data_IF_364209402593
#
_entry.id   IF_364209402593
#
_cell.length_a   1.000
_cell.length_b   1.000
_cell.length_c   1.000
_cell.angle_alpha   90.00
_cell.angle_beta   90.00
_cell.angle_gamma   90.00
#
_symmetry.space_group_name_H-M   'P 1'
#
loop_
_entity.id
_entity.type
_entity.pdbx_description
1 polymer ?
#
# COMPACT_ATOMS: atom_id res chain seq x y z
N UNK A 1 12.47 -8.30 4.49
CA UNK A 1 11.92 -7.09 4.46
C UNK A 1 10.84 -6.60 5.42
N UNK A 2 9.86 -7.40 5.53
CA UNK A 2 8.78 -7.28 6.72
C UNK A 2 8.84 -7.70 7.88
N UNK A 3 9.65 -8.93 8.56
CA UNK A 3 9.96 -9.01 9.80
C UNK A 3 10.76 -8.40 10.28
N UNK A 4 12.26 -7.56 9.37
CA UNK A 4 13.15 -6.96 10.05
C UNK A 4 13.29 -5.45 9.60
N UNK A 5 12.12 -4.78 9.17
CA UNK A 5 12.01 -3.42 8.43
C UNK A 5 12.97 -2.80 8.02
N UNK A 6 13.85 -3.48 7.01
CA UNK A 6 15.37 -2.94 6.68
C UNK A 6 14.74 -1.86 5.66
N UNK A 7 15.14 -1.43 5.09
CA UNK A 7 15.32 0.08 4.38
C UNK A 7 16.07 -0.52 3.08
N UNK A 8 15.33 -0.20 2.28
CA UNK A 8 15.40 -0.81 1.01
C UNK A 8 15.34 0.80 -0.19
N UNK A 9 17.24 0.67 -0.84
CA UNK A 9 17.19 1.96 -2.00
C UNK A 9 16.35 1.18 -3.38
N UNK A 10 16.47 2.41 -3.90
CA UNK A 10 15.43 2.41 -4.95
C UNK A 10 15.81 1.51 -6.28
N UNK A 11 17.15 1.10 -6.22
CA UNK A 11 17.69 0.33 -7.13
C UNK A 11 17.48 -1.45 -6.69
N UNK A 12 17.47 -1.64 -5.49
CA UNK A 12 17.04 -2.87 -4.80
C UNK A 12 15.53 -2.98 -4.65
N UNK A 13 14.88 -2.05 -4.21
CA UNK A 13 13.58 -2.30 -4.72
C UNK A 13 13.27 -2.68 -6.58
N UNK A 14 13.99 -2.08 -7.15
CA UNK A 14 13.76 -2.29 -8.84
C UNK A 14 14.20 -3.87 -9.00
N UNK A 15 15.22 -4.39 -8.49
CA UNK A 15 15.64 -5.69 -8.64
C UNK A 15 14.79 -6.63 -7.89
N UNK A 16 13.71 -6.16 -6.81
CA UNK A 16 12.67 -7.08 -5.84
C UNK A 16 11.63 -7.19 -6.72
N UNK A 17 11.50 -6.54 -7.69
CA UNK A 17 9.84 -6.71 -8.57
C UNK A 17 9.41 -5.45 -7.78
N UNK A 18 9.23 -4.33 -6.92
CA UNK A 18 8.58 -3.58 -6.33
C UNK A 18 8.58 -2.04 -7.01
N UNK A 19 9.49 -2.07 -7.89
CA UNK A 19 9.24 -0.68 -8.50
C UNK A 19 9.56 -0.74 -9.83
N UNK A 20 8.68 -0.77 -10.93
CA UNK A 20 9.53 -0.46 -12.43
C UNK A 20 10.26 0.02 -12.95
N UNK A 21 10.43 1.06 -12.50
CA UNK A 21 11.76 2.25 -13.25
C UNK A 21 12.41 2.97 -11.97
N UNK A 22 13.67 3.18 -12.00
CA UNK A 22 14.08 4.25 -10.82
C UNK A 22 14.33 5.47 -12.02
N UNK A 23 14.08 6.77 -11.61
CA UNK A 23 14.33 7.92 -12.13
C UNK A 23 15.21 8.36 -11.07
N UNK A 24 16.15 9.25 -11.91
CA UNK A 24 17.03 10.56 -10.65
C UNK A 24 16.21 11.45 -10.22
N UNK A 25 16.25 11.88 -9.15
CA UNK A 25 15.15 12.75 -8.30
C UNK A 25 14.71 14.07 -9.04
N UNK A 26 16.12 14.40 -9.93
CA UNK A 26 15.57 16.19 -10.58
C UNK A 26 15.19 15.51 -11.78
N UNK A 27 14.88 14.88 -12.57
CA UNK A 27 14.11 14.22 -13.04
C UNK A 27 12.71 13.41 -13.24
N UNK A 28 12.40 13.18 -11.64
CA UNK A 28 11.21 12.30 -11.59
C UNK A 28 10.35 13.11 -11.74
N UNK A 29 9.76 14.16 -12.23
CA UNK A 29 8.34 14.87 -11.97
C UNK A 29 8.31 14.69 -13.75
N UNK A 30 9.11 15.73 -14.17
CA UNK A 30 9.33 15.59 -16.28
C UNK A 30 8.92 13.98 -16.18
N UNK A 31 9.87 13.28 -16.12
CA UNK A 31 9.73 11.74 -16.02
C UNK A 31 8.16 11.11 -16.32
N UNK A 32 8.21 11.30 -14.91
CA UNK A 32 6.62 10.45 -14.59
C UNK A 32 5.30 11.25 -15.23
N UNK A 33 5.49 12.50 -15.63
CA UNK A 33 4.35 13.17 -16.43
C UNK A 33 4.57 12.43 -17.47
N UNK A 34 5.25 12.50 -18.48
CA UNK A 34 6.22 11.69 -19.90
C UNK A 34 4.96 10.50 -20.06
N UNK A 35 5.36 9.83 -18.85
CA UNK A 35 5.20 7.92 -18.70
C UNK A 35 3.26 8.45 -18.32
N UNK A 36 2.94 8.79 -17.80
CA UNK A 36 1.39 9.37 -17.58
C UNK A 36 0.86 9.50 -18.89
N UNK A 37 1.39 10.77 -19.48
CA UNK A 37 1.08 11.06 -20.83
C UNK A 37 0.76 9.84 -22.02
N UNK A 38 1.84 9.05 -21.77
CA UNK A 38 2.02 8.37 -22.63
C UNK A 38 0.86 6.92 -22.67
N UNK A 39 0.82 6.71 -21.61
CA UNK A 39 -0.53 5.67 -20.56
C UNK A 39 -2.18 6.33 -21.24
N UNK A 40 -2.02 7.97 -21.02
CA UNK A 40 -3.55 8.26 -21.44
C UNK A 40 -3.64 8.40 -22.69
N UNK A 41 -2.73 7.82 -23.84
CA UNK A 41 -3.28 7.93 -25.21
C UNK A 41 -3.85 6.70 -25.96
N UNK A 42 -3.59 5.84 -24.41
CA UNK A 42 -3.72 4.19 -24.47
C UNK A 42 -5.27 3.50 -24.62
N UNK A 43 -6.33 3.06 -25.23
CA UNK A 43 -7.43 3.20 -25.60
C UNK A 43 -7.85 2.60 -23.85
N UNK A 44 -8.74 3.39 -23.35
CA UNK A 44 -8.87 2.86 -22.24
C UNK A 44 -9.96 1.53 -21.50
N UNK A 45 -10.79 0.67 -22.52
CA UNK A 45 -11.36 -0.68 -22.86
C UNK A 45 -11.00 -1.19 -22.41
N UNK A 46 -9.59 -1.27 -23.35
CA UNK A 46 -8.17 -2.31 -24.16
C UNK A 46 -7.81 -2.61 -22.74
N UNK A 47 -7.22 -1.55 -21.95
CA UNK A 47 -6.61 -1.22 -20.77
C UNK A 47 -7.28 -2.23 -19.30
N UNK A 48 -8.89 -1.59 -19.49
CA UNK A 48 -9.30 -2.20 -18.70
C UNK A 48 -9.71 -3.70 -18.83
N UNK A 49 -9.63 -4.30 -20.07
CA UNK A 49 -9.33 -5.61 -20.23
C UNK A 49 -7.99 -6.49 -19.63
N UNK A 50 -7.16 -5.67 -20.33
CA UNK A 50 -5.98 -6.40 -19.98
C UNK A 50 -5.61 -6.76 -18.35
N UNK A 51 -6.11 -5.36 -17.51
CA UNK A 51 -5.65 -5.31 -16.03
C UNK A 51 -6.69 -6.47 -15.60
N UNK A 52 -8.07 -6.74 -15.57
CA UNK A 52 -8.45 -7.76 -15.45
C UNK A 52 -8.66 -9.30 -16.26
N UNK A 53 -8.04 -9.57 -17.27
CA UNK A 53 -6.85 -10.73 -17.78
C UNK A 53 -5.74 -10.59 -16.94
N UNK A 54 -4.99 -9.95 -15.84
CA UNK A 54 -3.78 -10.16 -15.64
C UNK A 54 -4.27 -10.18 -13.97
N UNK A 55 -5.35 -9.37 -13.42
CA UNK A 55 -5.42 -9.80 -12.09
C UNK A 55 -6.76 -10.93 -11.99
N UNK A 56 -6.49 -12.27 -12.05
CA UNK A 56 -7.91 -13.23 -12.25
C UNK A 56 -8.32 -13.20 -10.79
N UNK A 57 -9.80 -14.01 -11.15
CA UNK A 57 -10.74 -13.97 -9.84
C UNK A 57 -10.15 -14.66 -8.57
N UNK A 58 -8.98 -15.91 -8.90
CA UNK A 58 -8.45 -16.48 -8.20
C UNK A 58 -7.47 -16.19 -6.92
N UNK A 59 -6.26 -14.88 -8.05
CA UNK A 59 -5.76 -13.88 -7.40
C UNK A 59 -6.46 -12.63 -6.59
N UNK A 60 -7.48 -12.45 -6.55
CA UNK A 60 -8.55 -11.50 -6.21
C UNK A 60 -8.71 -12.22 -4.77
N UNK A 61 -9.71 -13.35 -4.80
CA UNK A 61 -9.74 -14.12 -3.72
C UNK A 61 -8.64 -13.98 -2.43
N UNK A 62 -7.37 -14.42 -3.37
CA UNK A 62 -6.39 -14.88 -2.03
C UNK A 62 -5.60 -13.66 -1.06
N UNK A 63 -6.22 -12.74 -2.13
CA UNK A 63 -5.57 -11.30 -2.07
C UNK A 63 -6.94 -11.22 -0.50
N UNK A 64 -8.19 -11.13 -0.90
CA UNK A 64 -9.08 -10.59 0.08
C UNK A 64 -8.74 -11.53 1.58
N UNK A 65 -8.61 -12.49 1.12
CA UNK A 65 -8.16 -13.88 2.18
C UNK A 65 -6.96 -12.90 3.17
N UNK A 66 -5.91 -12.88 2.53
CA UNK A 66 -5.19 -12.82 3.04
C UNK A 66 -5.28 -11.11 3.68
N UNK A 67 -6.00 -9.77 3.44
CA UNK A 67 -6.53 -8.76 3.47
C UNK A 67 -6.78 -9.18 4.64
N UNK A 68 -7.89 -10.16 5.30
CA UNK A 68 -8.69 -10.22 6.52
C UNK A 68 -8.40 -10.74 7.25
N UNK A 69 -7.07 -11.58 7.04
CA UNK A 69 -5.89 -12.54 8.31
C UNK A 69 -5.20 -11.38 8.48
N UNK A 70 -4.72 -10.39 7.68
CA UNK A 70 -3.84 -9.02 7.92
C UNK A 70 -4.50 -8.59 9.21
N UNK A 71 -5.72 -8.07 8.76
CA UNK A 71 -6.65 -7.44 9.49
C UNK A 71 -6.97 -7.72 10.70
N UNK A 72 -7.47 -9.14 10.74
CA UNK A 72 -7.76 -9.94 12.09
C UNK A 72 -6.28 -9.72 13.12
N UNK A 73 -5.07 -9.94 12.30
CA UNK A 73 -3.58 -10.04 13.21
C UNK A 73 -3.65 -8.48 13.93
N UNK A 74 -3.62 -7.66 12.61
CA UNK A 74 -3.54 -6.21 13.21
C UNK A 74 -4.36 -5.98 14.47
N UNK A 75 -5.56 -6.29 14.44
CA UNK A 75 -6.64 -5.65 15.70
C UNK A 75 -6.08 -6.33 16.91
N UNK A 76 -5.68 -7.66 16.91
CA UNK A 76 -5.36 -8.47 17.55
C UNK A 76 -3.84 -7.36 18.38
N UNK A 77 -2.88 -7.29 17.86
CA UNK A 77 -1.85 -6.75 17.97
C UNK A 77 -2.09 -5.59 18.63
N UNK A 78 -2.56 -4.61 17.74
CA UNK A 78 -2.97 -2.93 18.29
C UNK A 78 -3.42 -3.27 19.80
N UNK A 79 -3.97 -3.91 20.15
CA UNK A 79 -4.56 -4.08 21.40
C UNK A 79 -3.43 -4.53 22.33
N UNK A 80 -2.48 -4.81 22.43
CA UNK A 80 -1.22 -5.07 23.21
C UNK A 80 -0.81 -4.13 23.68
N UNK A 81 -0.14 -3.56 24.82
CA UNK A 81 0.35 -3.10 25.71
C UNK A 81 2.02 -2.35 24.96
N UNK A 82 2.57 -3.29 24.34
CA UNK A 82 4.33 -3.48 23.55
C UNK A 82 3.43 -2.21 22.69
N UNK A 83 2.60 -2.78 21.93
CA UNK A 83 2.44 -1.71 20.54
C UNK A 83 1.76 -0.72 20.76
N UNK A 84 0.78 -0.13 21.74
CA UNK A 84 0.24 0.66 22.01
C UNK A 84 1.43 2.00 22.67
N UNK A 85 2.22 1.64 23.51
CA UNK A 85 3.32 2.18 24.10
C UNK A 85 4.18 2.75 23.31
N UNK A 86 4.50 1.94 22.06
CA UNK A 86 5.49 2.12 20.77
C UNK A 86 4.84 2.88 19.59
N UNK A 87 3.95 3.07 19.61
CA UNK A 87 2.93 3.43 18.66
C UNK A 87 3.16 5.13 19.59
N UNK A 88 2.64 5.12 20.75
CA UNK A 88 2.62 6.81 21.44
C UNK A 88 3.85 7.28 21.47
N UNK A 89 5.39 6.38 21.38
CA UNK A 89 6.23 7.05 21.23
C UNK A 89 6.68 7.47 19.86
N UNK A 90 6.24 6.91 18.85
CA UNK A 90 6.48 7.20 17.72
C UNK A 90 5.59 8.38 17.15
N UNK A 91 4.45 8.53 17.63
CA UNK A 91 3.59 9.66 17.16
C UNK A 91 3.42 10.30 18.51
N UNK A 92 4.10 11.15 19.02
CA UNK A 92 3.57 11.87 20.29
C UNK A 92 2.73 12.86 20.61
N UNK A 93 2.21 13.12 19.24
CA UNK A 93 1.01 14.19 19.01
C UNK A 93 -0.25 13.73 19.12
N UNK A 94 -1.12 14.75 20.09
CA UNK A 94 -2.55 14.02 19.94
C UNK A 94 -3.25 14.34 18.99
N UNK A 95 -2.56 14.10 17.71
CA UNK A 95 -3.63 13.58 16.51
C UNK A 95 -4.67 12.59 16.51
N UNK A 96 -4.12 11.57 16.68
CA UNK A 96 -4.47 9.66 17.12
C UNK A 96 -5.56 9.83 18.38
N UNK A 97 -5.36 11.14 19.36
CA UNK A 97 -7.04 11.06 19.93
C UNK A 97 -8.19 11.44 18.48
N UNK A 98 -8.13 11.72 17.92
CA UNK A 98 -9.42 12.16 17.07
C UNK A 98 -9.10 11.44 15.78
N UNK A 99 -8.74 10.00 16.00
CA UNK A 99 -8.88 8.91 15.15
C UNK A 99 -9.33 7.94 16.01
N UNK A 100 -9.53 7.63 17.10
CA UNK A 100 -10.18 7.13 18.35
C UNK A 100 -11.56 6.85 18.03
N UNK A 101 -12.15 8.63 17.72
CA UNK A 101 -13.43 8.56 17.15
C UNK A 101 -14.02 8.31 15.76
N UNK A 102 -13.03 7.97 15.29
CA UNK A 102 -12.91 8.09 13.29
C UNK A 102 -13.08 6.34 13.29
N UNK A 103 -12.11 5.50 14.33
CA UNK A 103 -11.95 4.38 13.78
C UNK A 103 -13.42 3.57 14.42
N UNK A 104 -14.20 3.83 13.69
CA UNK A 104 -15.61 2.93 13.42
C UNK A 104 -14.44 1.91 12.27
N UNK A 105 -13.56 0.95 12.60
CA UNK A 105 -12.67 0.25 11.84
C UNK A 105 -13.43 -0.86 10.46
N UNK A 106 -14.84 -0.36 10.76
CA UNK A 106 -15.90 -0.70 9.58
C UNK A 106 -15.25 0.16 8.10
N UNK A 107 -15.07 1.67 8.51
CA UNK A 107 -14.94 2.07 6.80
C UNK A 107 -13.64 1.77 6.36
N UNK A 108 -12.13 0.85 7.07
CA UNK A 108 -11.67 0.18 6.17
C UNK A 108 -11.69 -0.79 5.69
N UNK A 109 -12.89 -1.64 5.91
CA UNK A 109 -13.43 -2.67 5.12
C UNK A 109 -13.88 -2.81 3.70
N UNK A 110 -14.48 -1.25 3.78
CA UNK A 110 -15.37 -1.10 3.04
C UNK A 110 -14.64 -0.25 1.44
N UNK A 111 -13.24 -0.43 1.63
CA UNK A 111 -12.06 0.68 0.29
C UNK A 111 -11.66 -0.49 -0.54
N UNK A 112 -11.62 -1.50 -0.17
CA UNK A 112 -10.86 -3.28 -0.54
C UNK A 112 -11.70 -4.14 -0.92
#
# INVERSE_FOLDING_TARGET
>A
MLLFSEKMSANEAKQAGLVNIVIPRQLFKAESEKILQKYAQLMPQSLLKAKQLMRTQQQRHLLHSANQQEIEAIQHQWIQPETSRNVQKAFPNPTLQRYESILNFDFLVKLF
#
